data_IF_334607974297
#
_entry.id   IF_334607974297
#
_cell.length_a   1.000
_cell.length_b   1.000
_cell.length_c   1.000
_cell.angle_alpha   90.00
_cell.angle_beta   90.00
_cell.angle_gamma   90.00
#
_symmetry.space_group_name_H-M   'P 1'
#
loop_
_entity.id
_entity.type
_entity.pdbx_description
1 polymer ?
#
# COMPACT_ATOMS: atom_id res chain seq x y z
N UNK A 1 -14.03 5.12 -7.85
CA UNK A 1 -13.18 6.20 -8.08
C UNK A 1 -13.32 7.24 -8.40
N UNK A 2 -14.11 7.33 -9.53
CA UNK A 2 -14.77 8.66 -9.96
C UNK A 2 -16.10 9.36 -9.69
N UNK A 3 -16.82 8.17 -8.15
CA UNK A 3 -17.87 8.81 -7.74
C UNK A 3 -17.14 10.09 -6.43
N UNK A 4 -15.80 9.95 -6.18
CA UNK A 4 -15.18 10.45 -5.13
C UNK A 4 -14.43 11.57 -4.97
N UNK A 5 -14.30 11.38 -6.55
CA UNK A 5 -13.53 12.81 -7.01
C UNK A 5 -14.05 13.89 -7.11
N UNK A 6 -13.33 15.32 -7.09
CA UNK A 6 -14.41 16.73 -7.57
C UNK A 6 -14.30 16.63 -8.56
N UNK A 7 -14.85 17.44 -9.37
CA UNK A 7 -15.09 17.16 -11.05
C UNK A 7 -13.99 17.87 -11.65
N UNK A 8 -13.38 18.43 -11.78
CA UNK A 8 -11.84 19.10 -11.98
C UNK A 8 -11.09 17.81 -11.77
N UNK A 9 -10.81 16.88 -10.84
CA UNK A 9 -9.72 15.72 -10.80
C UNK A 9 -10.30 14.69 -11.83
N UNK A 10 -11.83 14.72 -11.73
CA UNK A 10 -12.61 13.59 -12.71
C UNK A 10 -12.18 13.79 -14.18
N UNK A 11 -12.04 15.20 -14.65
CA UNK A 11 -11.80 15.32 -15.91
C UNK A 11 -10.71 15.08 -16.36
N UNK A 12 -9.51 15.52 -15.58
CA UNK A 12 -8.25 15.07 -15.46
C UNK A 12 -7.78 13.34 -15.86
N UNK A 13 -8.42 12.57 -14.52
CA UNK A 13 -8.74 11.56 -14.52
C UNK A 13 -8.68 10.70 -15.83
N UNK A 14 -10.11 11.07 -16.28
CA UNK A 14 -10.42 10.72 -17.58
C UNK A 14 -9.60 11.05 -18.75
N UNK A 15 -9.02 11.99 -18.63
CA UNK A 15 -8.36 12.55 -19.80
C UNK A 15 -6.98 11.62 -20.09
N UNK A 16 -6.45 11.33 -18.90
CA UNK A 16 -5.22 10.69 -18.79
C UNK A 16 -5.72 9.11 -19.24
N UNK A 17 -7.11 8.32 -18.68
CA UNK A 17 -6.94 7.40 -18.57
C UNK A 17 -7.65 7.40 -20.41
N UNK A 18 -7.78 8.21 -21.59
CA UNK A 18 -7.92 8.19 -22.61
C UNK A 18 -6.77 8.36 -23.53
N UNK A 19 -5.91 8.41 -22.78
CA UNK A 19 -4.57 8.65 -23.43
C UNK A 19 -3.85 7.44 -23.99
N UNK A 20 -3.86 7.15 -25.68
CA UNK A 20 -3.48 6.32 -26.22
C UNK A 20 -2.26 5.47 -25.75
N UNK A 21 -1.54 5.52 -24.94
CA UNK A 21 -0.36 4.76 -23.94
C UNK A 21 -0.86 4.23 -22.74
N UNK A 22 -2.14 4.30 -22.84
CA UNK A 22 -2.98 3.58 -21.66
C UNK A 22 -3.31 2.64 -22.00
N UNK A 23 -3.23 1.19 -21.94
CA UNK A 23 -4.04 -0.12 -21.25
C UNK A 23 -4.75 -0.48 -20.56
N UNK A 24 -6.17 -0.54 -19.74
CA UNK A 24 -6.43 -1.27 -18.94
C UNK A 24 -6.35 -2.70 -19.40
N UNK A 25 -5.64 -3.43 -18.84
CA UNK A 25 -6.18 -5.23 -18.69
C UNK A 25 -6.68 -5.90 -17.61
N UNK A 26 -7.91 -6.29 -17.89
CA UNK A 26 -8.42 -6.97 -16.79
C UNK A 26 -8.61 -9.16 -17.10
N UNK A 27 -8.06 -9.24 -18.01
CA UNK A 27 -8.28 -10.43 -18.45
C UNK A 27 -6.79 -11.43 -18.17
N UNK A 28 -6.60 -12.61 -17.77
CA UNK A 28 -5.64 -13.51 -17.75
C UNK A 28 -4.70 -13.85 -19.31
N UNK A 29 -5.52 -13.74 -20.48
CA UNK A 29 -5.44 -13.78 -21.37
C UNK A 29 -4.64 -12.58 -22.26
N UNK A 30 -4.88 -11.40 -21.93
CA UNK A 30 -4.25 -9.91 -21.76
C UNK A 30 -3.35 -9.98 -21.46
N UNK A 31 -3.02 -10.42 -19.75
CA UNK A 31 -1.23 -10.77 -18.91
C UNK A 31 -0.78 -11.53 -19.91
N UNK A 32 -0.85 -13.08 -20.30
CA UNK A 32 -0.21 -13.39 -20.87
C UNK A 32 0.36 -12.73 -22.58
N UNK A 33 -0.46 -11.95 -23.01
CA UNK A 33 -0.21 -11.18 -24.25
C UNK A 33 1.03 -9.80 -23.93
N UNK A 34 0.52 -9.07 -22.65
CA UNK A 34 1.90 -8.21 -22.07
C UNK A 34 2.82 -9.15 -21.79
N UNK A 35 3.22 -10.16 -21.16
CA UNK A 35 4.35 -11.02 -20.77
C UNK A 35 4.89 -11.16 -22.21
N UNK A 36 4.29 -11.72 -23.16
CA UNK A 36 5.28 -12.23 -24.25
C UNK A 36 5.66 -11.44 -25.41
N UNK A 37 4.92 -10.07 -25.20
CA UNK A 37 5.74 -8.54 -25.84
C UNK A 37 7.16 -8.17 -25.39
N UNK A 38 8.28 -8.25 -26.13
CA UNK A 38 9.55 -7.35 -25.59
C UNK A 38 9.61 -6.00 -25.78
N UNK A 39 8.39 -5.62 -25.96
CA UNK A 39 8.47 -4.11 -25.65
C UNK A 39 8.74 -3.32 -24.72
N UNK A 40 9.21 -2.11 -24.32
CA UNK A 40 9.35 -0.89 -23.19
C UNK A 40 8.09 -0.70 -22.69
N UNK A 41 7.61 -0.86 -22.00
CA UNK A 41 6.27 -0.49 -20.48
C UNK A 41 6.62 -0.46 -19.48
N UNK A 42 5.21 0.19 -18.76
CA UNK A 42 5.42 0.50 -17.87
C UNK A 42 4.01 -0.15 -17.24
N UNK A 43 3.98 -1.53 -16.47
CA UNK A 43 2.90 -2.13 -16.18
C UNK A 43 2.43 -1.61 -13.90
N UNK A 44 1.32 -0.93 -13.86
CA UNK A 44 0.54 -0.80 -12.90
C UNK A 44 -0.17 -1.35 -12.50
N UNK A 45 0.26 -2.31 -11.15
CA UNK A 45 -0.69 -3.25 -10.98
C UNK A 45 -1.17 -3.10 -8.89
N UNK A 46 -1.84 -3.51 -8.77
CA UNK A 46 -2.18 -3.97 -6.74
C UNK A 46 -1.98 -4.96 -6.68
N UNK A 47 -1.59 -5.62 -5.39
CA UNK A 47 -1.27 -5.03 -4.25
C UNK A 47 0.52 -4.65 -4.10
N UNK A 48 0.65 -3.55 -3.53
CA UNK A 48 1.92 -3.28 -2.87
C UNK A 48 2.68 -4.23 -2.08
N UNK A 49 2.22 -5.08 -1.39
CA UNK A 49 2.76 -6.13 -0.54
C UNK A 49 3.13 -7.12 -1.69
N UNK A 50 2.65 -7.09 -2.78
CA UNK A 50 2.97 -8.18 -4.09
C UNK A 50 2.60 -9.56 -4.00
N UNK A 51 1.75 -9.79 -2.63
CA UNK A 51 1.09 -11.27 -2.48
C UNK A 51 -0.18 -11.56 -2.86
N UNK A 52 -0.94 -10.67 -3.27
CA UNK A 52 -2.21 -10.54 -3.80
C UNK A 52 -2.30 -9.66 -5.16
N UNK A 53 -3.74 -9.63 -5.73
CA UNK A 53 -4.20 -9.14 -6.74
C UNK A 53 -3.49 -9.61 -8.10
N UNK A 54 -3.84 -8.75 -8.92
CA UNK A 54 -2.84 -9.09 -10.47
C UNK A 54 -1.75 -9.02 -10.74
N UNK A 55 -0.87 -8.58 -9.59
CA UNK A 55 0.56 -8.51 -9.84
C UNK A 55 0.96 -10.10 -9.51
N UNK A 56 0.56 -10.52 -8.64
CA UNK A 56 0.89 -12.23 -9.06
C UNK A 56 1.21 -12.77 -10.25
N UNK A 57 0.21 -12.51 -11.45
CA UNK A 57 0.66 -12.55 -12.63
C UNK A 57 1.63 -12.12 -13.48
N UNK A 58 2.15 -11.17 -12.97
CA UNK A 58 2.96 -10.52 -13.66
C UNK A 58 5.16 -11.08 -13.10
N UNK A 59 4.39 -10.76 -11.90
CA UNK A 59 5.78 -11.17 -10.72
C UNK A 59 6.75 -12.30 -11.21
N UNK A 60 6.59 -13.30 -11.48
CA UNK A 60 7.41 -13.90 -11.12
C UNK A 60 8.22 -13.90 -12.47
N UNK A 61 7.59 -13.47 -14.01
CA UNK A 61 8.41 -13.63 -15.03
C UNK A 61 9.34 -12.21 -14.85
N UNK A 62 8.95 -10.69 -13.89
CA UNK A 62 9.69 -9.76 -13.40
C UNK A 62 10.57 -9.82 -12.57
N UNK A 63 10.41 -11.31 -11.78
CA UNK A 63 11.88 -11.07 -10.84
C UNK A 63 12.84 -11.78 -11.58
N UNK A 64 12.26 -12.73 -12.16
CA UNK A 64 13.56 -13.72 -13.03
C UNK A 64 14.30 -12.96 -14.21
N UNK A 65 14.01 -11.31 -14.58
CA UNK A 65 14.49 -10.65 -15.63
C UNK A 65 15.43 -9.61 -14.88
N UNK A 66 16.70 -9.82 -15.51
CA UNK A 66 18.22 -8.92 -15.01
C UNK A 66 17.38 -7.30 -15.65
N UNK A 67 16.75 -7.39 -16.53
CA UNK A 67 16.09 -6.52 -17.74
C UNK A 67 15.28 -5.20 -17.15
N UNK A 68 14.22 -6.14 -15.68
CA UNK A 68 13.05 -5.73 -15.34
C UNK A 68 13.52 -5.16 -13.87
N UNK A 69 12.54 -3.71 -13.72
CA UNK A 69 12.44 -3.17 -12.34
C UNK A 69 11.05 -3.33 -11.40
N UNK A 70 10.98 -3.33 -10.29
CA UNK A 70 10.23 -3.16 -9.77
C UNK A 70 10.07 -2.12 -9.02
N UNK A 71 9.04 -0.75 -8.59
CA UNK A 71 8.96 0.03 -7.99
C UNK A 71 7.54 0.03 -7.34
N UNK A 72 8.10 -0.16 -5.86
CA UNK A 72 7.11 -0.18 -4.63
C UNK A 72 6.64 1.23 -4.83
N UNK A 73 5.56 1.48 -4.86
CA UNK A 73 4.98 2.87 -4.42
C UNK A 73 4.40 3.01 -3.01
N UNK A 74 5.12 3.62 -1.90
CA UNK A 74 4.52 3.87 -0.23
C UNK A 74 5.25 2.54 0.51
N UNK A 75 4.36 2.27 1.31
CA UNK A 75 4.78 1.15 2.58
C UNK A 75 4.30 -0.19 1.72
N UNK A 76 5.87 -0.97 1.80
CA UNK A 76 5.82 -2.37 1.45
C UNK A 76 5.25 -3.69 2.00
N UNK A 77 4.85 -3.73 3.14
CA UNK A 77 5.07 -4.21 4.58
C UNK A 77 6.15 -4.49 5.28
N UNK A 78 6.04 -5.72 6.93
CA UNK A 78 7.01 -5.97 6.71
C UNK A 78 8.01 -6.97 6.14
N UNK A 79 9.23 -7.11 7.07
CA UNK A 79 10.45 -7.82 6.55
C UNK A 79 10.02 -9.21 5.83
N UNK A 80 9.14 -9.72 6.57
CA UNK A 80 8.05 -11.23 6.15
C UNK A 80 7.17 -11.22 5.38
N UNK A 81 6.47 -9.89 4.42
CA UNK A 81 6.36 -9.83 3.79
C UNK A 81 6.73 -10.25 2.23
N UNK A 82 6.00 -10.87 0.97
CA UNK A 82 7.14 -11.16 0.23
C UNK A 82 7.54 -9.83 -0.75
N UNK A 83 7.33 -8.68 -0.13
CA UNK A 83 7.94 -7.36 -0.91
C UNK A 83 9.37 -7.21 -0.43
N UNK A 84 9.30 -7.33 1.33
CA UNK A 84 10.14 -6.98 2.09
C UNK A 84 11.30 -8.19 1.47
N UNK A 85 10.74 -9.52 1.74
CA UNK A 85 11.68 -10.71 1.24
C UNK A 85 12.38 -9.96 -0.33
N UNK A 86 12.05 -9.67 -1.08
CA UNK A 86 12.44 -9.17 -2.07
C UNK A 86 13.37 -8.22 -2.53
N UNK A 87 13.01 -7.15 -1.21
CA UNK A 87 13.85 -6.42 -1.20
C UNK A 87 15.37 -6.40 -0.76
N UNK A 88 14.69 -7.21 0.57
CA UNK A 88 16.60 -7.77 1.00
C UNK A 88 16.85 -8.87 0.61
N UNK A 89 16.62 -9.57 -0.52
CA UNK A 89 17.25 -11.09 -1.00
C UNK A 89 18.15 -10.20 -2.46
N UNK A 90 19.33 -10.52 -2.43
CA UNK A 90 20.61 -10.24 -3.38
C UNK A 90 19.98 -10.66 -4.78
N UNK A 91 21.01 -10.26 -5.87
CA UNK A 91 20.67 -10.25 -7.16
C UNK A 91 21.09 -11.95 -7.43
N UNK A 92 20.75 -12.74 -8.35
CA UNK A 92 20.66 -14.21 -8.07
C UNK A 92 20.71 -15.14 -7.27
N UNK A 93 19.96 -14.53 -5.76
CA UNK A 93 19.46 -15.12 -4.95
C UNK A 93 18.35 -16.08 -4.99
N UNK A 94 18.06 -17.20 -4.39
CA UNK A 94 16.45 -18.07 -4.34
C UNK A 94 15.55 -17.14 -3.79
N UNK A 95 14.42 -17.14 -4.39
CA UNK A 95 13.03 -16.39 -3.83
C UNK A 95 12.01 -17.51 -3.64
N UNK A 96 11.17 -18.04 -2.87
CA UNK A 96 9.80 -18.99 -2.93
C UNK A 96 8.91 -17.73 -2.88
N UNK A 97 8.27 -18.30 -3.91
CA UNK A 97 7.00 -17.46 -4.10
C UNK A 97 5.58 -18.12 -4.77
N UNK A 98 4.73 -17.71 -4.69
CA UNK A 98 3.64 -18.83 -5.56
C UNK A 98 3.97 -20.32 -5.91
N UNK A 99 4.39 -20.84 -4.82
CA UNK A 99 4.75 -22.25 -4.57
C UNK A 99 5.80 -23.06 -5.72
N UNK A 100 6.63 -21.56 -5.94
CA UNK A 100 8.01 -21.60 -6.84
C UNK A 100 9.66 -20.80 -6.29
N UNK A 101 10.30 -21.76 -6.60
CA UNK A 101 11.72 -20.98 -6.21
C UNK A 101 12.19 -20.31 -7.35
N UNK A 102 12.06 -19.23 -7.54
CA UNK A 102 12.74 -18.28 -8.81
C UNK A 102 13.86 -17.64 -8.17
N UNK A 103 14.81 -17.32 -9.13
CA UNK A 103 15.99 -16.58 -8.80
C UNK A 103 15.62 -14.95 -9.12
N UNK A 104 15.89 -14.27 -7.72
CA UNK A 104 15.49 -12.95 -8.00
C UNK A 104 16.89 -12.21 -8.99
N UNK A 105 16.44 -11.65 -10.19
CA UNK A 105 17.45 -10.68 -11.23
C UNK A 105 17.27 -9.53 -11.42
N UNK A 106 15.98 -9.24 -11.11
CA UNK A 106 15.08 -8.05 -11.21
C UNK A 106 15.65 -6.92 -9.98
N UNK A 107 15.87 -5.50 -10.43
CA UNK A 107 16.20 -4.24 -9.63
C UNK A 107 14.87 -4.40 -8.67
N UNK A 108 14.69 -4.06 -7.57
CA UNK A 108 13.82 -3.36 -6.72
C UNK A 108 13.88 -1.75 -6.47
N UNK A 109 13.44 -1.14 -6.07
CA UNK A 109 12.91 0.14 -5.30
C UNK A 109 12.00 0.42 -5.12
N UNK A 110 12.04 1.09 -3.82
CA UNK A 110 11.05 1.57 -2.72
C UNK A 110 10.92 3.16 -2.47
N UNK A 111 9.84 3.32 -2.87
CA UNK A 111 9.66 5.25 -2.89
C UNK A 111 8.51 5.03 -2.01
N UNK A 112 9.19 5.66 -0.43
CA UNK A 112 8.47 6.22 0.53
C UNK A 112 7.61 7.46 0.88
N UNK A 113 8.12 8.39 0.07
CA UNK A 113 7.32 9.72 -0.50
C UNK A 113 5.82 9.77 -0.70
N UNK A 114 5.38 8.46 -1.31
CA UNK A 114 3.44 8.49 -1.80
C UNK A 114 3.01 7.42 -1.29
N UNK A 115 2.17 8.24 -0.22
CA UNK A 115 1.19 7.71 0.44
C UNK A 115 0.02 8.30 0.29
N UNK A 116 -1.04 7.33 0.30
CA UNK A 116 -2.57 7.65 0.20
C UNK A 116 -2.69 7.71 2.01
N UNK A 117 -2.38 7.30 2.72
CA UNK A 117 -2.72 7.28 4.37
C UNK A 117 -2.13 8.84 4.34
N UNK A 118 -3.36 9.28 5.66
CA UNK A 118 -3.34 10.05 6.44
C UNK A 118 -2.05 10.36 7.28
N UNK A 119 -1.35 11.77 6.85
CA UNK A 119 -0.03 11.41 7.55
C UNK A 119 -0.67 11.90 9.47
N UNK A 120 0.76 11.60 10.80
CA UNK A 120 -0.40 11.73 11.98
C UNK A 120 -0.20 13.25 12.36
N UNK A 121 0.51 13.99 11.98
CA UNK A 121 -0.51 15.34 12.27
C UNK A 121 -1.61 15.70 10.95
N UNK A 122 -2.63 14.96 10.59
CA UNK A 122 -3.79 15.23 9.89
C UNK A 122 -4.72 14.44 10.67
N UNK A 123 -4.28 13.09 11.45
CA UNK A 123 -5.00 12.18 11.56
C UNK A 123 -5.41 13.19 13.17
N UNK A 124 -4.56 13.87 13.87
CA UNK A 124 -4.43 14.32 14.92
C UNK A 124 -5.24 16.15 14.91
N UNK A 125 -5.40 16.12 13.77
CA UNK A 125 -6.36 17.65 13.36
C UNK A 125 -8.32 16.87 13.29
N UNK A 126 -7.97 15.66 12.29
CA UNK A 126 -9.15 14.84 12.72
C UNK A 126 -10.29 14.52 13.73
N UNK A 127 -8.92 14.38 14.81
CA UNK A 127 -9.38 13.64 16.20
C UNK A 127 -9.72 14.67 16.66
N UNK A 128 -9.01 15.93 16.42
CA UNK A 128 -9.66 17.25 17.37
C UNK A 128 -11.26 17.92 16.91
N UNK A 129 -11.15 17.44 15.68
CA UNK A 129 -12.78 17.90 14.88
C UNK A 129 -13.92 16.88 15.57
N UNK A 130 -13.34 16.04 15.71
CA UNK A 130 -14.64 14.58 16.24
C UNK A 130 -15.09 14.89 17.22
N UNK A 131 -16.41 15.26 17.64
CA UNK A 131 -17.10 15.20 18.33
C UNK A 131 -17.42 13.86 19.16
N UNK A 132 -16.32 13.20 19.97
CA UNK A 132 -16.69 11.79 20.53
C UNK A 132 -16.32 12.01 21.81
N UNK A 133 -16.55 11.06 22.97
CA UNK A 133 -15.91 10.50 23.83
C UNK A 133 -14.89 9.91 23.63
N UNK A 134 -14.93 8.93 22.69
CA UNK A 134 -13.95 8.08 22.28
C UNK A 134 -13.59 7.64 21.00
N UNK A 135 -12.02 7.81 20.19
CA UNK A 135 -11.84 7.27 19.25
C UNK A 135 -11.13 5.92 19.59
N UNK A 136 -11.18 5.06 18.84
CA UNK A 136 -10.63 3.54 18.20
C UNK A 136 -9.79 3.52 17.61
N UNK A 137 -8.25 2.88 18.35
CA UNK A 137 -6.82 2.77 16.83
C UNK A 137 -7.35 1.08 16.39
N UNK A 138 -7.46 1.10 15.20
CA UNK A 138 -7.42 -0.47 14.94
C UNK A 138 -6.41 -0.43 13.87
N UNK A 139 -6.02 -2.00 13.25
CA UNK A 139 -5.39 -2.44 12.17
C UNK A 139 -3.75 -1.17 12.19
N UNK A 140 -3.21 -1.02 13.35
CA UNK A 140 -1.92 -0.55 13.40
C UNK A 140 -0.94 -1.27 14.45
N UNK A 141 0.25 -1.69 14.18
CA UNK A 141 1.11 -2.52 14.19
C UNK A 141 1.55 -2.11 16.05
N UNK A 142 1.89 -2.85 16.77
CA UNK A 142 1.41 -3.28 18.15
C UNK A 142 2.98 -2.28 18.91
N UNK A 143 3.77 -2.32 18.07
CA UNK A 143 4.99 -2.10 19.12
C UNK A 143 4.60 0.26 19.01
N UNK A 144 3.91 0.39 17.40
CA UNK A 144 3.65 1.68 17.79
C UNK A 144 2.70 2.14 18.16
N UNK A 145 1.63 1.39 18.50
CA UNK A 145 0.06 1.57 18.96
C UNK A 145 0.39 2.59 20.02
N UNK A 146 0.96 2.07 20.75
CA UNK A 146 0.54 2.43 22.09
C UNK A 146 1.18 3.87 22.83
N UNK A 147 2.43 4.37 21.82
CA UNK A 147 3.12 5.66 21.62
C UNK A 147 2.02 6.41 20.80
N UNK A 148 1.64 5.83 19.60
CA UNK A 148 0.59 6.44 18.53
C UNK A 148 -0.90 7.29 19.54
N UNK A 149 -1.22 6.49 20.31
CA UNK A 149 -2.21 6.53 21.65
C UNK A 149 -2.00 7.59 22.04
N UNK A 150 -0.63 7.55 22.93
CA UNK A 150 0.05 8.47 24.00
C UNK A 150 0.04 9.46 23.39
N UNK A 151 0.53 9.82 22.46
CA UNK A 151 0.70 11.48 21.61
C UNK A 151 -0.22 12.11 21.02
N UNK A 152 -1.29 11.31 20.64
CA UNK A 152 -2.43 11.37 20.24
C UNK A 152 -3.33 12.50 21.67
N UNK A 153 -3.37 11.39 22.60
CA UNK A 153 -4.02 11.67 23.98
C UNK A 153 -3.61 12.88 24.56
N UNK A 154 -2.29 13.31 24.64
CA UNK A 154 -1.83 14.18 24.62
C UNK A 154 -1.68 15.94 24.01
N UNK A 155 -1.66 15.77 23.07
CA UNK A 155 -2.34 16.59 21.51
C UNK A 155 -3.81 17.10 21.84
N UNK A 156 -4.89 16.07 22.70
CA UNK A 156 -6.03 16.55 22.54
C UNK A 156 -6.06 17.13 24.11
N UNK A 157 -5.51 16.44 25.06
CA UNK A 157 -5.52 17.14 26.28
C UNK A 157 -4.79 18.85 26.05
N UNK A 158 -3.82 18.84 25.76
CA UNK A 158 -3.33 20.41 25.32
C UNK A 158 -4.48 21.24 24.39
N UNK A 159 -5.50 20.99 24.20
CA UNK A 159 -6.56 21.83 23.26
C UNK A 159 -7.86 21.55 24.53
N UNK A 160 -7.65 21.10 25.54
CA UNK A 160 -9.01 20.89 26.27
C UNK A 160 -10.07 20.12 25.82
N UNK A 161 -9.67 19.24 25.14
CA UNK A 161 -10.37 18.01 24.65
C UNK A 161 -10.78 17.08 25.55
N UNK A 162 -11.73 16.05 26.11
CA UNK A 162 -12.05 14.90 27.12
C UNK A 162 -12.50 13.51 26.13
N UNK A 163 -11.92 13.50 25.22
CA UNK A 163 -11.95 12.12 24.11
C UNK A 163 -10.47 11.87 24.06
N UNK A 164 -10.77 10.57 24.45
CA UNK A 164 -9.55 9.18 24.18
C UNK A 164 -9.55 8.89 23.26
N UNK A 165 -8.19 8.56 22.77
CA UNK A 165 -7.65 7.59 22.02
C UNK A 165 -7.15 6.29 22.71
N UNK A 166 -7.62 5.48 22.11
CA UNK A 166 -7.54 4.23 22.35
C UNK A 166 -7.03 3.01 21.91
N UNK A 167 -5.86 2.31 21.82
CA UNK A 167 -5.47 0.98 21.07
C UNK A 167 -6.34 -0.40 21.13
N UNK A 168 -6.47 -0.29 19.74
CA UNK A 168 -7.24 -1.75 20.27
C UNK A 168 -6.47 -2.99 19.72
N UNK A 169 -6.55 -4.21 20.41
CA UNK A 169 -6.08 -5.14 19.77
C UNK A 169 -7.09 -6.10 19.34
N UNK A 170 -6.83 -7.31 18.89
CA UNK A 170 -8.16 -8.42 18.38
C UNK A 170 -8.46 -8.70 19.48
N UNK A 171 -10.12 -8.41 19.36
CA UNK A 171 -11.04 -9.24 19.83
C UNK A 171 -12.15 -8.37 19.92
N UNK A 172 -13.50 -8.72 20.50
CA UNK A 172 -14.62 -7.91 20.25
C UNK A 172 -14.86 -6.99 21.28
N UNK A 173 -14.83 -5.79 21.36
CA UNK A 173 -14.90 -4.67 22.43
C UNK A 173 -16.37 -4.53 22.80
N UNK A 174 -17.31 -4.74 23.82
CA UNK A 174 -18.38 -4.34 24.16
C UNK A 174 -17.91 -2.45 24.75
N UNK A 175 -18.42 -1.49 24.17
CA UNK A 175 -18.48 -0.52 24.93
C UNK A 175 -20.07 -0.21 25.84
N UNK A 176 -20.62 0.06 26.96
CA UNK A 176 -21.39 0.61 27.43
C UNK A 176 -21.19 2.40 27.14
N UNK A 177 -22.43 2.46 26.22
CA UNK A 177 -22.68 3.84 26.17
C UNK A 177 -22.96 4.58 27.08
#
# INVERSE_FOLDING_TARGET
YSRILEDEDKKKFEDVMRWHNIKVNTSLEGTRAILSKRSRRIIISSSGFLSGGRVTNYLPSIVESSKDRIILLGYAGSEDSLAGVLIDTEQGKPVNMFNRTILKNCDIYQMKTWSSHMQFDELLKLFNEVNTPRILVHHCDNENKEEFCNKANEYLRDRNKTTRVIGVNKGCFEFKL
#
